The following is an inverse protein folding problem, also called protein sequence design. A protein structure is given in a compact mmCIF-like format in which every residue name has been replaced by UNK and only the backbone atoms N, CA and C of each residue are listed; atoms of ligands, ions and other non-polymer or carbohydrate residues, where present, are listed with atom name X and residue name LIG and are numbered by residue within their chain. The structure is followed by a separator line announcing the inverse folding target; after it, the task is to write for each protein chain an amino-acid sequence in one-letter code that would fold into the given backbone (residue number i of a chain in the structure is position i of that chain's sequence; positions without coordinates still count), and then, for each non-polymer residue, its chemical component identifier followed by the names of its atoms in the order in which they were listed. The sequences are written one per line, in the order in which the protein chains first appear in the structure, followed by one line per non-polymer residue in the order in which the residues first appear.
data_IF_305523624984
#
_entry.id   IF_305523624984
#
_cell.length_a   1.000
_cell.length_b   1.000
_cell.length_c   1.000
_cell.angle_alpha   90.00
_cell.angle_beta   90.00
_cell.angle_gamma   90.00
#
_symmetry.space_group_name_H-M   'P 1'
#
loop_
_entity.id
_entity.type
_entity.pdbx_description
1 polymer ?
#
# COMPACT_ATOMS: atom_id res chain seq x y z
N UNK A 1 -12.26 8.34 -8.13
CA UNK A 1 -12.44 8.92 -9.72
C UNK A 1 -12.85 7.70 -10.60
N UNK A 2 -11.42 6.62 -11.01
CA UNK A 2 -12.07 5.90 -11.78
C UNK A 2 -13.16 4.98 -12.24
N UNK A 3 -13.72 4.67 -10.81
CA UNK A 3 -15.16 4.12 -10.93
C UNK A 3 -16.63 5.37 -10.87
N UNK A 4 -16.15 6.32 -10.67
CA UNK A 4 -17.19 7.61 -11.10
C UNK A 4 -16.91 7.74 -12.06
N UNK A 5 -16.20 7.88 -13.27
CA UNK A 5 -15.96 8.12 -14.19
C UNK A 5 -16.52 6.43 -15.24
N UNK A 6 -16.53 5.47 -14.70
CA UNK A 6 -17.00 4.24 -15.43
C UNK A 6 -18.41 4.31 -14.61
N UNK A 7 -19.44 5.08 -14.43
CA UNK A 7 -20.38 5.03 -14.93
C UNK A 7 -21.33 5.01 -12.65
N UNK A 8 -20.43 4.33 -12.25
CA UNK A 8 -21.05 4.18 -10.91
C UNK A 8 -21.63 5.72 -9.84
N UNK A 9 -22.79 5.61 -9.30
CA UNK A 9 -23.33 6.81 -9.04
C UNK A 9 -22.79 7.27 -7.81
N UNK A 10 -22.41 6.58 -6.77
CA UNK A 10 -21.97 6.74 -5.81
C UNK A 10 -20.76 6.78 -4.81
N UNK A 11 -19.48 7.27 -5.51
CA UNK A 11 -18.34 6.71 -4.88
C UNK A 11 -17.28 6.96 -3.53
N UNK A 12 -17.23 6.28 -2.37
CA UNK A 12 -17.06 7.25 -0.84
C UNK A 12 -15.95 6.89 -1.40
N UNK A 13 -15.15 7.04 -0.66
CA UNK A 13 -13.33 6.95 -0.16
C UNK A 13 -13.42 7.04 1.18
N UNK A 14 -13.77 5.73 2.18
CA UNK A 14 -13.24 5.94 3.68
C UNK A 14 -11.92 6.06 4.52
N UNK A 15 -11.98 6.67 5.34
CA UNK A 15 -10.46 6.87 6.16
C UNK A 15 -10.97 6.75 7.30
N UNK A 16 -9.74 6.12 7.90
CA UNK A 16 -9.41 6.05 9.33
C UNK A 16 -9.11 7.52 10.68
N UNK A 17 -8.77 8.16 10.15
CA UNK A 17 -7.83 9.41 10.38
C UNK A 17 -9.10 10.68 9.83
N UNK A 18 -8.01 11.89 10.35
CA UNK A 18 -8.99 13.28 9.41
C UNK A 18 -8.01 13.32 8.15
N UNK A 19 -8.19 14.38 7.59
CA UNK A 19 -7.97 14.40 5.91
C UNK A 19 -6.26 14.84 5.73
N UNK A 20 -5.84 15.53 6.97
CA UNK A 20 -4.62 16.15 7.08
C UNK A 20 -3.87 15.48 7.70
N UNK A 21 -4.17 13.32 7.77
CA UNK A 21 -3.42 12.21 7.97
C UNK A 21 -3.44 11.76 6.92
N UNK A 22 -4.28 11.81 5.71
CA UNK A 22 -3.88 11.42 4.52
C UNK A 22 -2.87 11.50 3.87
N UNK A 23 -2.36 9.93 2.96
CA UNK A 23 -1.24 9.98 2.39
C UNK A 23 -1.38 10.42 0.51
N UNK A 24 -2.63 10.46 1.43
CA UNK A 24 -3.19 11.25 -0.57
C UNK A 24 -2.84 12.97 -0.32
N UNK A 25 -1.97 13.46 -1.68
CA UNK A 25 -1.51 15.04 -1.32
C UNK A 25 -3.17 15.64 -1.77
N UNK A 26 -3.07 16.68 -1.49
CA UNK A 26 -4.19 17.82 -1.52
C UNK A 26 -5.15 18.22 -2.51
N UNK A 27 -3.76 17.76 -4.00
CA UNK A 27 -4.01 17.71 -5.48
C UNK A 27 -4.91 16.54 -5.68
N UNK A 28 -4.55 15.41 -5.44
CA UNK A 28 -5.52 13.86 -5.70
C UNK A 28 -6.87 14.35 -4.61
N UNK A 29 -6.84 14.74 -3.20
CA UNK A 29 -8.09 14.73 -2.85
C UNK A 29 -9.18 15.79 -3.37
N UNK A 30 -8.40 16.70 -4.26
CA UNK A 30 -9.29 18.22 -5.20
C UNK A 30 -10.03 17.46 -6.25
N UNK A 31 -9.17 16.61 -7.17
CA UNK A 31 -9.36 15.92 -8.05
C UNK A 31 -10.58 14.45 -7.74
N UNK A 32 -10.48 14.05 -6.45
CA UNK A 32 -11.30 13.32 -6.47
C UNK A 32 -12.50 13.63 -5.95
N UNK A 33 -12.56 14.98 -4.88
CA UNK A 33 -14.34 15.64 -4.88
C UNK A 33 -14.69 16.17 -6.27
N UNK A 34 -13.58 16.47 -7.53
CA UNK A 34 -14.30 17.31 -8.39
C UNK A 34 -14.72 16.53 -9.71
N UNK A 35 -14.43 14.56 -8.91
CA UNK A 35 -14.89 14.13 -9.77
C UNK A 35 -16.67 13.50 -9.23
N UNK A 36 -16.82 13.63 -7.88
CA UNK A 36 -17.84 13.59 -6.99
C UNK A 36 -17.35 12.63 -6.40
N UNK A 37 -16.48 11.65 -6.01
CA UNK A 37 -16.10 10.75 -5.20
C UNK A 37 -16.19 11.57 -3.47
N UNK A 38 -16.74 11.13 -2.77
CA UNK A 38 -16.90 11.42 -1.43
C UNK A 38 -16.19 10.86 -0.64
N UNK A 39 -15.61 11.84 0.21
CA UNK A 39 -14.34 11.59 1.60
C UNK A 39 -15.16 11.56 3.03
N UNK A 40 -15.14 10.25 3.50
CA UNK A 40 -15.49 10.02 4.72
C UNK A 40 -14.18 9.54 5.81
N UNK A 41 -14.17 10.57 6.68
CA UNK A 41 -12.95 10.62 7.10
C UNK A 41 -13.35 10.09 8.79
N UNK A 42 -12.80 10.07 9.77
CA UNK A 42 -13.02 9.12 11.13
C UNK A 42 -13.97 8.20 11.10
N UNK A 43 -14.10 7.41 10.12
CA UNK A 43 -14.51 6.16 9.97
C UNK A 43 -13.26 4.88 9.96
N UNK A 44 -13.66 3.66 10.51
CA UNK A 44 -13.05 2.99 10.20
C UNK A 44 -13.78 1.29 9.94
N UNK A 45 -13.05 0.74 8.83
CA UNK A 45 -13.97 -0.40 8.35
C UNK A 45 -14.40 -1.82 9.83
N UNK A 46 -15.12 -2.09 9.88
CA UNK A 46 -15.47 -3.30 10.63
C UNK A 46 -15.49 -4.64 10.50
N UNK A 47 -17.22 -4.38 9.30
CA UNK A 47 -17.75 -5.78 8.21
C UNK A 47 -17.92 -5.42 8.02
N UNK A 48 -17.72 -6.39 6.71
CA UNK A 48 -18.42 -6.38 4.78
C UNK A 48 -19.85 -7.20 5.24
N UNK A 49 -20.76 -6.31 4.79
CA UNK A 49 -22.18 -6.58 5.07
C UNK A 49 -22.98 -7.60 3.80
N UNK A 50 -23.21 -8.72 3.94
CA UNK A 50 -23.66 -10.08 2.82
C UNK A 50 -25.12 -9.92 2.90
N UNK A 51 -26.09 -9.98 1.59
CA UNK A 51 -27.33 -10.19 1.27
C UNK A 51 -27.65 -12.02 1.67
N UNK A 52 -28.35 -11.95 1.48
CA UNK A 52 -29.02 -13.60 2.04
C UNK A 52 -28.38 -14.66 0.55
N UNK A 53 -28.39 -13.99 -0.17
CA UNK A 53 -27.11 -14.80 -1.61
C UNK A 53 -25.81 -15.02 -1.63
N UNK A 54 -25.57 -14.00 -0.15
CA UNK A 54 -23.62 -13.89 -0.12
C UNK A 54 -23.27 -12.83 -0.66
N UNK A 55 -23.90 -12.38 -1.46
CA UNK A 55 -23.45 -10.65 -2.19
C UNK A 55 -23.53 -9.80 -1.54
N UNK A 56 -21.78 -9.19 -1.91
CA UNK A 56 -21.80 -7.82 -0.61
C UNK A 56 -23.28 -6.41 -1.60
N UNK A 57 -23.76 -6.30 0.23
CA UNK A 57 -24.92 -5.27 -0.04
C UNK A 57 -24.36 -4.13 0.77
N UNK A 58 -23.22 -4.23 1.00
CA UNK A 58 -22.69 -2.97 2.10
C UNK A 58 -21.31 -3.31 2.72
N UNK A 59 -21.19 -2.04 3.89
CA UNK A 59 -19.93 -2.18 4.51
C UNK A 59 -20.44 -1.69 5.79
N UNK A 60 -20.54 -2.02 7.35
CA UNK A 60 -19.94 -1.26 8.35
C UNK A 60 -18.61 -0.32 8.87
N UNK A 61 -19.06 0.56 9.19
CA UNK A 61 -17.91 1.62 10.26
C UNK A 61 -17.76 1.88 11.60
N UNK A 62 -17.14 1.69 12.60
CA UNK A 62 -17.07 2.17 13.64
C UNK A 62 -16.48 3.86 13.31
N UNK A 63 -17.00 5.09 14.07
CA UNK A 63 -16.70 6.03 14.20
C UNK A 63 -15.02 6.18 14.96
N UNK A 64 -14.26 7.06 14.52
CA UNK A 64 -13.20 7.24 15.71
C UNK A 64 -12.76 8.64 15.43
N UNK A 65 -11.50 8.43 16.77
CA UNK A 65 -10.94 10.14 17.12
C UNK A 65 -9.79 9.12 17.67
N UNK A 66 -9.11 10.18 17.77
CA UNK A 66 -7.60 10.64 18.67
C UNK A 66 -7.85 10.58 20.12
N UNK A 67 -7.64 10.08 21.00
CA UNK A 67 -6.97 9.98 22.37
C UNK A 67 -5.47 9.82 22.72
N UNK A 68 -5.47 11.09 22.93
CA UNK A 68 -3.77 11.13 23.54
C UNK A 68 -2.92 10.64 22.02
N UNK A 69 -3.29 11.31 21.04
CA UNK A 69 -2.46 10.68 19.50
C UNK A 69 -2.89 9.02 19.01
N UNK A 70 -3.58 8.24 19.89
CA UNK A 70 -3.92 7.03 19.50
C UNK A 70 -5.22 7.09 19.05
N UNK A 71 -5.52 6.60 17.91
CA UNK A 71 -6.89 5.93 17.37
C UNK A 71 -7.84 5.56 18.00
N UNK A 72 -8.96 5.70 18.26
CA UNK A 72 -9.70 4.53 18.86
C UNK A 72 -11.14 5.03 18.15
N UNK A 73 -11.68 4.04 18.86
CA UNK A 73 -13.59 4.08 18.45
C UNK A 73 -14.59 4.72 19.17
N UNK A 74 -15.21 5.43 19.06
CA UNK A 74 -16.35 5.91 19.80
C UNK A 74 -17.26 5.34 20.20
N UNK A 75 -17.37 3.91 19.92
CA UNK A 75 -19.00 3.44 20.04
C UNK A 75 -19.99 3.33 18.85
N UNK A 76 -20.30 4.19 18.25
CA UNK A 76 -20.75 4.81 17.54
C UNK A 76 -20.44 3.75 16.15
N UNK A 77 -21.42 3.43 15.26
CA UNK A 77 -21.50 2.66 14.31
C UNK A 77 -22.74 3.11 13.35
N UNK A 78 -22.37 2.85 11.93
CA UNK A 78 -23.08 3.27 11.02
C UNK A 78 -22.94 2.47 9.67
N UNK A 79 -23.77 2.32 8.31
CA UNK A 79 -23.78 1.48 7.56
C UNK A 79 -23.60 2.21 6.19
N UNK A 80 -22.90 2.00 5.30
CA UNK A 80 -23.07 2.05 3.54
C UNK A 80 -23.53 0.96 3.08
N UNK A 81 -24.54 1.53 2.09
CA UNK A 81 -25.28 0.62 1.00
C UNK A 81 -23.82 0.65 -0.12
N UNK A 82 -23.26 -0.68 -0.47
CA UNK A 82 -22.16 -0.53 -1.53
C UNK A 82 -22.61 -2.30 -2.26
N UNK A 83 -22.46 -2.09 -3.28
CA UNK A 83 -22.21 -3.07 -4.50
C UNK A 83 -20.72 -3.63 -4.78
N UNK A 84 -20.01 -3.07 -4.13
CA UNK A 84 -18.21 -3.31 -4.73
C UNK A 84 -17.86 -2.49 -3.22
N UNK A 85 -16.61 -2.56 -3.37
CA UNK A 85 -15.65 -2.54 -1.73
C UNK A 85 -14.32 -3.01 -2.31
N UNK A 86 -13.25 -1.93 -2.06
CA UNK A 86 -12.24 -1.77 -2.54
C UNK A 86 -11.58 -1.94 -1.27
N UNK A 87 -10.37 -2.71 -1.01
CA UNK A 87 -9.40 -2.08 -0.10
C UNK A 87 -8.07 -1.30 -0.61
N UNK A 88 -7.84 -0.33 -0.09
CA UNK A 88 -7.03 0.83 -0.54
C UNK A 88 -5.67 1.00 0.50
N UNK A 89 -5.30 -0.02 1.38
CA UNK A 89 -4.59 0.40 2.66
C UNK A 89 -3.24 0.34 2.81
N UNK A 90 -2.63 0.08 2.13
CA UNK A 90 -1.60 0.07 1.24
C UNK A 90 -1.09 -1.42 1.00
N UNK A 91 0.23 -1.89 0.93
CA UNK A 91 0.81 -3.10 1.08
C UNK A 91 1.83 -3.35 2.13
N UNK A 92 2.05 -4.67 1.98
CA UNK A 92 3.13 -5.32 3.09
C UNK A 92 3.74 -6.16 2.16
N UNK A 93 5.20 -6.24 2.58
CA UNK A 93 6.31 -7.23 1.66
C UNK A 93 5.88 -8.52 2.37
N UNK A 94 5.53 -9.32 1.72
CA UNK A 94 5.07 -11.32 2.43
C UNK A 94 6.55 -11.89 1.52
N UNK A 95 7.56 -11.79 2.51
CA UNK A 95 8.55 -12.77 2.54
C UNK A 95 8.40 -14.25 2.13
N UNK A 96 6.97 -14.99 2.58
CA UNK A 96 6.68 -16.15 2.46
C UNK A 96 6.80 -17.20 1.31
N UNK A 97 6.66 -15.79 -0.01
CA UNK A 97 6.76 -16.69 -1.03
C UNK A 97 7.98 -16.95 -1.83
N UNK A 98 8.95 -16.20 -1.08
CA UNK A 98 10.79 -16.60 -1.35
C UNK A 98 10.97 -17.92 -0.61
N UNK A 99 10.45 -18.94 -0.15
CA UNK A 99 10.49 -20.12 0.72
C UNK A 99 11.00 -19.71 2.19
N UNK A 100 11.34 -20.45 2.91
CA UNK A 100 11.73 -20.37 4.17
C UNK A 100 13.11 -20.53 4.48
N UNK A 101 13.99 -20.75 3.69
CA UNK A 101 15.38 -20.54 3.64
C UNK A 101 15.53 -19.17 3.51
N UNK A 102 15.29 -18.81 1.85
CA UNK A 102 15.98 -17.19 2.03
C UNK A 102 14.87 -16.53 2.53
N UNK A 103 13.87 -16.74 2.83
CA UNK A 103 12.83 -15.54 3.91
C UNK A 103 13.34 -15.44 4.92
N UNK A 104 14.38 -15.92 5.89
CA UNK A 104 15.26 -16.75 6.88
C UNK A 104 16.69 -15.52 6.81
N UNK A 105 17.36 -15.70 5.44
CA UNK A 105 18.56 -15.18 5.62
C UNK A 105 18.05 -13.67 4.62
N UNK A 106 17.13 -13.11 4.60
CA UNK A 106 17.00 -11.66 4.09
C UNK A 106 16.99 -10.90 5.02
N UNK A 107 17.81 -9.87 5.59
CA UNK A 107 17.50 -9.02 6.42
C UNK A 107 16.47 -8.06 5.95
N UNK A 108 15.73 -7.34 6.91
CA UNK A 108 14.94 -6.55 6.64
C UNK A 108 14.77 -5.62 7.95
N UNK A 109 14.01 -4.16 7.48
CA UNK A 109 13.97 -3.21 8.30
C UNK A 109 12.88 -2.63 8.59
N UNK A 110 12.27 -3.19 9.52
CA UNK A 110 10.67 -3.28 9.63
C UNK A 110 10.14 -4.31 8.39
N UNK A 111 8.89 -4.34 7.76
CA UNK A 111 8.68 -4.83 7.03
C UNK A 111 9.07 -5.22 5.47
N UNK A 112 10.01 -4.31 5.36
CA UNK A 112 10.59 -3.99 4.16
C UNK A 112 12.06 -4.59 3.94
N UNK A 113 12.73 -5.10 2.66
CA UNK A 113 13.84 -5.67 2.33
C UNK A 113 14.99 -4.70 2.84
N UNK A 114 16.06 -5.05 3.19
CA UNK A 114 16.72 -3.95 3.82
C UNK A 114 18.12 -4.05 2.49
N UNK A 115 18.22 -3.14 1.65
CA UNK A 115 19.27 -2.73 0.54
C UNK A 115 20.47 -2.09 0.67
N UNK A 116 21.72 -2.54 0.43
CA UNK A 116 22.71 -1.36 0.00
C UNK A 116 22.60 -0.19 -1.52
N UNK A 117 23.36 0.40 -1.06
CA UNK A 117 22.99 1.72 -2.13
C UNK A 117 23.11 1.16 -4.13
N UNK A 118 23.38 0.05 -4.03
CA UNK A 118 23.93 -0.77 -5.14
C UNK A 118 22.14 -1.61 -5.12
N UNK A 119 21.10 -1.64 -4.34
CA UNK A 119 20.53 -2.64 -4.07
C UNK A 119 20.36 -3.72 -4.28
N UNK A 120 21.77 -4.35 -3.52
CA UNK A 120 21.98 -5.40 -3.21
C UNK A 120 20.67 -6.08 -1.68
N UNK A 121 20.70 -6.82 -1.61
CA UNK A 121 20.25 -7.17 -0.35
C UNK A 121 21.26 -8.04 0.32
N UNK A 122 21.29 -8.80 1.34
CA UNK A 122 22.02 -9.31 2.37
C UNK A 122 22.42 -11.09 1.93
N UNK A 123 21.22 -11.42 0.66
CA UNK A 123 21.75 -12.82 0.12
C UNK A 123 22.47 -12.28 -1.44
N UNK A 124 23.88 -13.24 -1.66
CA UNK A 124 24.56 -12.59 -2.46
C UNK A 124 23.72 -12.88 -3.78
N UNK A 125 24.26 -12.24 -4.71
CA UNK A 125 23.50 -12.43 -6.07
C UNK A 125 21.86 -12.41 -6.03
N UNK A 126 21.40 -11.43 -4.96
CA UNK A 126 20.12 -11.39 -4.75
C UNK A 126 19.93 -10.07 -4.56
N UNK A 127 19.34 -9.04 -5.47
CA UNK A 127 18.53 -7.53 -5.47
C UNK A 127 17.51 -7.53 -5.00
N UNK A 128 17.18 -6.14 -4.91
CA UNK A 128 15.53 -5.84 -4.47
C UNK A 128 15.83 -4.02 -4.82
N UNK A 129 14.22 -3.71 -5.23
CA UNK A 129 14.27 -2.49 -5.86
C UNK A 129 12.50 -2.21 -5.71
N UNK A 130 12.30 -1.01 -5.52
CA UNK A 130 11.09 -0.20 -5.26
C UNK A 130 10.35 -0.62 -3.96
N UNK A 131 9.04 -0.18 -3.43
CA UNK A 131 8.16 -0.11 -2.98
C UNK A 131 8.25 -1.23 -1.42
N UNK A 132 8.84 -2.52 -2.69
CA UNK A 132 9.14 -3.57 -0.86
C UNK A 132 10.75 -3.32 0.08
N UNK A 133 11.23 -2.53 -0.73
CA UNK A 133 13.06 -2.30 -0.04
C UNK A 133 12.57 -0.91 1.27
N UNK A 134 13.57 -0.58 2.24
CA UNK A 134 13.50 0.41 3.36
C UNK A 134 14.08 1.76 2.07
N UNK A 135 14.56 1.91 0.87
CA UNK A 135 14.70 2.75 0.59
C UNK A 135 13.77 3.90 0.24
N UNK A 136 13.90 5.22 0.87
CA UNK A 136 13.05 5.85 -0.02
C UNK A 136 11.52 6.13 -0.30
N UNK A 137 10.90 6.77 -1.37
CA UNK A 137 9.39 7.26 -0.85
C UNK A 137 8.94 5.92 -1.67
N UNK A 138 7.74 5.28 -1.75
CA UNK A 138 6.98 4.59 -2.58
C UNK A 138 6.50 5.09 -3.72
N UNK A 139 7.14 5.41 -4.70
CA UNK A 139 7.18 6.03 -5.98
C UNK A 139 7.10 5.48 -7.11
N UNK A 140 6.60 5.09 -8.28
CA UNK A 140 6.59 4.71 -9.40
C UNK A 140 8.18 5.18 -10.14
N UNK A 141 8.16 6.06 -9.74
CA UNK A 141 9.26 6.46 -10.69
C UNK A 141 10.87 5.79 -10.15
N UNK A 142 10.70 5.74 -8.71
CA UNK A 142 11.47 5.25 -7.82
C UNK A 142 11.95 3.91 -8.38
N UNK A 143 10.45 3.38 -8.34
CA UNK A 143 10.86 1.61 -8.85
C UNK A 143 11.26 1.42 -9.95
N UNK A 144 11.42 2.31 -10.75
CA UNK A 144 11.95 2.08 -11.94
C UNK A 144 13.35 2.64 -12.19
N UNK A 145 13.34 3.52 -11.55
CA UNK A 145 14.87 3.96 -11.26
C UNK A 145 15.81 2.96 -10.40
N UNK A 146 15.48 2.43 -9.40
CA UNK A 146 15.44 1.12 -8.70
C UNK A 146 15.95 -0.27 -9.42
N UNK A 147 15.11 -0.19 -10.55
CA UNK A 147 15.27 -1.78 -12.02
C UNK A 147 16.41 -1.17 -12.70
N UNK A 148 16.96 0.46 -12.97
CA UNK A 148 17.79 0.61 -13.37
C UNK A 148 19.73 0.33 -12.73
N UNK A 149 19.54 1.10 -11.48
CA UNK A 149 20.52 0.67 -10.70
C UNK A 149 20.74 -0.46 -10.48
N UNK A 150 19.79 -1.50 -10.38
CA UNK A 150 20.23 -2.92 -10.01
C UNK A 150 20.78 -3.51 -11.25
N UNK A 151 20.42 -3.39 -11.96
CA UNK A 151 20.39 -3.76 -13.32
C UNK A 151 21.83 -3.42 -13.52
N UNK A 152 22.44 -2.00 -13.55
CA UNK A 152 23.90 -1.59 -13.47
C UNK A 152 24.75 -2.13 -12.40
N UNK A 153 24.56 -2.26 -11.64
CA UNK A 153 25.39 -3.26 -10.63
C UNK A 153 25.54 -5.12 -10.92
N UNK A 154 24.24 -5.57 -11.27
CA UNK A 154 24.45 -6.94 -11.79
C UNK A 154 25.60 -6.83 -12.83
N UNK A 155 25.06 -6.16 -13.96
CA UNK A 155 26.09 -6.05 -14.90
C UNK A 155 27.59 -5.51 -14.89
N UNK A 156 28.24 -5.13 -13.91
CA UNK A 156 28.92 -4.71 -12.97
C UNK A 156 29.54 -5.89 -12.77
N UNK A 157 29.15 -6.85 -11.73
CA UNK A 157 29.52 -7.69 -10.84
C UNK A 157 29.85 -9.13 -11.99
N UNK A 158 28.78 -9.38 -12.85
CA UNK A 158 29.34 -10.23 -14.06
C UNK A 158 30.45 -9.82 -15.00
N UNK A 159 30.36 -8.78 -14.95
CA UNK A 159 32.08 -8.38 -15.85
C UNK A 159 33.03 -8.49 -14.86
N UNK A 160 32.92 -8.49 -13.82
CA UNK A 160 34.27 -8.41 -12.90
C UNK A 160 34.85 -10.50 -12.62
N UNK A 161 33.71 -10.85 -12.14
CA UNK A 161 33.51 -12.92 -12.87
C UNK A 161 34.10 -12.69 -14.22
N UNK A 162 33.91 -12.44 -15.58
CA UNK A 162 34.48 -12.86 -16.58
C UNK A 162 35.65 -12.76 -16.16
N UNK A 163 36.49 -11.44 -16.05
CA UNK A 163 37.66 -10.97 -16.24
C UNK A 163 38.92 -11.57 -14.96
N UNK A 164 37.89 -12.51 -13.91
CA UNK A 164 38.58 -13.00 -12.74
C UNK A 164 38.72 -14.68 -13.53
N UNK A 165 38.01 -14.98 -14.34
CA UNK A 165 38.50 -16.52 -14.97
C UNK A 165 39.17 -16.94 -16.03
#
# INVERSE_FOLDING_TARGET
VQMARLGAHDVNLVYRRGVEDMGATHHEQDIAKANQVRLLTWAQPEEVLLDDQGQVRGMRFARTHLVEGRLQTTGETFELAADAIFKAIGQAFDSSALGDPLARELKRSGDRIQVDEHLRTSIPGVYAGGDCTSLDQDLTVQAVQHGKLAAEAINAQLMLNVEAA
#
